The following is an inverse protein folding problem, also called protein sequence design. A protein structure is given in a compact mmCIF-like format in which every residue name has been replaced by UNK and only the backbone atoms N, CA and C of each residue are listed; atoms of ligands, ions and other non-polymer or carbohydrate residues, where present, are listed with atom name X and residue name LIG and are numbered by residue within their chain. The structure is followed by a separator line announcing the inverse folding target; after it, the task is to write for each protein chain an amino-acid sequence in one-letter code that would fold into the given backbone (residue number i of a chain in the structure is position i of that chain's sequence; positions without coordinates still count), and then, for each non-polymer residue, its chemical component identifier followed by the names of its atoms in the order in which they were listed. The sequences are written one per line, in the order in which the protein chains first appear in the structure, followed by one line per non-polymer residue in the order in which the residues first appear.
data_IF_482969859779
#
_entry.id   IF_482969859779
#
_cell.length_a   1.000
_cell.length_b   1.000
_cell.length_c   1.000
_cell.angle_alpha   90.00
_cell.angle_beta   90.00
_cell.angle_gamma   90.00
#
_symmetry.space_group_name_H-M   'P 1'
#
loop_
_entity.id
_entity.type
_entity.pdbx_description
1 polymer ?
#
# COMPACT_ATOMS: atom_id res chain seq x y z
N UNK A 1 -22.03 -2.43 22.58
CA UNK A 1 -21.05 -3.68 22.13
C UNK A 1 -20.61 -4.12 20.42
N UNK A 2 -19.92 -3.67 20.05
CA UNK A 2 -20.62 -3.91 18.71
C UNK A 2 -20.32 -5.48 18.74
N UNK A 3 -20.91 -6.00 17.93
CA UNK A 3 -20.88 -7.63 17.63
C UNK A 3 -20.12 -8.04 16.62
N UNK A 4 -19.16 -8.51 16.73
CA UNK A 4 -18.18 -8.50 15.65
C UNK A 4 -18.44 -10.01 14.93
N UNK A 5 -18.92 -10.20 13.79
CA UNK A 5 -18.71 -11.63 13.37
C UNK A 5 -17.85 -11.90 12.23
N UNK A 6 -16.18 -12.33 12.83
CA UNK A 6 -15.61 -12.20 11.73
C UNK A 6 -15.76 -13.47 10.92
N UNK A 7 -16.44 -14.52 10.70
CA UNK A 7 -16.52 -15.51 10.12
C UNK A 7 -17.48 -14.65 8.87
N UNK A 8 -18.70 -13.83 8.94
CA UNK A 8 -19.29 -13.56 8.38
C UNK A 8 -18.56 -12.19 7.53
N UNK A 9 -17.39 -11.94 8.07
CA UNK A 9 -16.69 -10.73 7.70
C UNK A 9 -15.53 -10.98 6.73
N UNK A 10 -15.24 -12.55 7.24
CA UNK A 10 -14.17 -12.98 6.20
C UNK A 10 -14.87 -13.84 5.00
N UNK A 11 -15.86 -14.19 5.21
CA UNK A 11 -16.34 -15.06 3.77
C UNK A 11 -17.26 -13.58 2.73
N UNK A 12 -17.54 -12.38 3.35
CA UNK A 12 -17.95 -11.89 2.48
C UNK A 12 -16.53 -11.29 1.74
N UNK A 13 -15.76 -10.60 2.70
CA UNK A 13 -14.66 -10.00 1.80
C UNK A 13 -13.96 -10.94 0.64
N UNK A 14 -13.81 -12.37 1.32
CA UNK A 14 -13.30 -13.43 0.53
C UNK A 14 -13.99 -13.43 -1.18
N UNK A 15 -15.68 -13.45 -1.24
CA UNK A 15 -15.93 -13.61 -2.12
C UNK A 15 -16.04 -12.55 -2.76
N UNK A 16 -16.19 -11.30 -2.41
CA UNK A 16 -16.58 -9.95 -3.20
C UNK A 16 -14.79 -9.61 -3.79
N UNK A 17 -13.75 -10.23 -3.40
CA UNK A 17 -12.40 -10.52 -3.88
C UNK A 17 -11.98 -11.06 -4.83
N UNK A 18 -12.84 -12.76 -5.10
CA UNK A 18 -12.65 -13.39 -5.62
C UNK A 18 -13.59 -13.30 -7.13
N UNK A 19 -15.01 -12.38 -6.98
CA UNK A 19 -15.84 -12.42 -8.00
C UNK A 19 -15.38 -11.62 -8.74
N UNK A 20 -15.04 -10.14 -8.02
CA UNK A 20 -14.75 -8.70 -8.29
C UNK A 20 -13.44 -7.80 -8.40
N UNK A 21 -13.05 -8.31 -7.09
CA UNK A 21 -11.82 -6.81 -7.30
C UNK A 21 -10.59 -7.19 -7.14
N UNK A 22 -9.98 -8.29 -7.20
CA UNK A 22 -8.62 -9.02 -7.50
C UNK A 22 -8.78 -9.33 -9.22
N UNK A 23 -7.43 -9.07 -9.57
CA UNK A 23 -7.53 -9.05 -10.82
C UNK A 23 -7.00 -10.62 -11.22
N UNK A 24 -7.30 -10.61 -12.52
CA UNK A 24 -8.26 -12.04 -13.22
C UNK A 24 -6.67 -12.54 -13.78
N UNK A 25 -6.16 -13.68 -13.53
CA UNK A 25 -5.30 -14.38 -13.77
C UNK A 25 -4.98 -14.78 -14.84
N UNK A 26 -3.40 -14.73 -15.34
CA UNK A 26 -3.72 -14.96 -16.95
C UNK A 26 -3.26 -15.91 -17.36
N UNK A 27 -3.99 -16.37 -18.46
CA UNK A 27 -3.78 -17.91 -19.25
C UNK A 27 -3.21 -17.67 -19.63
N UNK A 28 -1.76 -18.23 -19.42
CA UNK A 28 -1.00 -18.51 -20.87
C UNK A 28 -1.24 -19.20 -21.97
N UNK A 29 -2.10 -20.08 -22.21
CA UNK A 29 -2.60 -21.15 -22.87
C UNK A 29 -3.87 -20.35 -23.86
N UNK A 30 -4.79 -19.49 -23.82
CA UNK A 30 -5.41 -18.75 -24.69
C UNK A 30 -4.67 -18.29 -26.16
N UNK A 31 -3.79 -19.34 -26.68
CA UNK A 31 -3.56 -18.72 -28.19
C UNK A 31 -4.75 -19.59 -29.36
N UNK A 32 -5.38 -18.37 -29.48
CA UNK A 32 -6.57 -18.92 -30.26
C UNK A 32 -6.51 -19.17 -31.45
N UNK A 33 -6.67 -20.06 -32.29
CA UNK A 33 -6.77 -20.24 -33.75
C UNK A 33 -7.05 -19.28 -34.90
N UNK A 34 -7.27 -18.02 -33.92
CA UNK A 34 -7.62 -17.22 -34.96
C UNK A 34 -7.11 -15.71 -34.84
N UNK A 35 -5.85 -15.58 -33.83
CA UNK A 35 -4.56 -14.74 -34.03
C UNK A 35 -5.72 -13.39 -33.06
N UNK A 36 -6.92 -13.76 -32.57
CA UNK A 36 -7.64 -12.06 -31.56
C UNK A 36 -6.97 -12.89 -30.00
N UNK A 37 -6.37 -11.89 -29.41
CA UNK A 37 -6.01 -12.11 -28.24
C UNK A 37 -7.37 -11.97 -27.43
N UNK A 38 -8.30 -12.87 -27.43
CA UNK A 38 -8.93 -12.88 -25.45
C UNK A 38 -8.40 -12.99 -24.48
N UNK A 39 -7.60 -11.59 -24.37
CA UNK A 39 -6.77 -11.46 -22.75
C UNK A 39 -8.20 -11.61 -21.59
N UNK A 40 -9.03 -12.40 -21.83
CA UNK A 40 -9.92 -12.14 -20.45
C UNK A 40 -9.17 -13.54 -19.49
N UNK A 41 -8.69 -13.05 -18.80
CA UNK A 41 -8.04 -14.01 -17.72
C UNK A 41 -9.00 -14.74 -16.99
N UNK A 42 -8.81 -15.50 -16.45
CA UNK A 42 -9.59 -16.41 -15.40
C UNK A 42 -10.16 -15.38 -13.71
N UNK A 43 -10.97 -15.41 -13.60
CA UNK A 43 -10.84 -15.51 -12.03
C UNK A 43 -10.24 -16.82 -11.04
N UNK A 44 -9.67 -15.83 -9.97
CA UNK A 44 -8.95 -16.44 -8.58
C UNK A 44 -9.87 -17.69 -8.19
N UNK A 45 -9.29 -18.70 -7.76
CA UNK A 45 -9.70 -19.41 -6.87
C UNK A 45 -9.09 -19.37 -5.42
N UNK A 46 -10.32 -19.70 -4.37
CA UNK A 46 -10.05 -19.54 -3.33
C UNK A 46 -8.33 -20.21 -2.69
N UNK A 47 -7.83 -21.18 -3.24
CA UNK A 47 -6.83 -21.63 -3.04
C UNK A 47 -5.49 -21.43 -3.58
N UNK A 48 -5.66 -20.18 -4.08
CA UNK A 48 -4.98 -19.34 -5.22
C UNK A 48 -4.63 -17.99 -4.67
N UNK A 49 -5.50 -17.70 -3.24
CA UNK A 49 -5.51 -16.28 -2.52
C UNK A 49 -5.03 -16.61 -1.24
N UNK A 50 -3.97 -15.81 -0.74
CA UNK A 50 -3.31 -15.57 0.88
C UNK A 50 -4.43 -14.64 1.58
N UNK A 51 -4.96 -15.12 2.48
CA UNK A 51 -6.04 -13.85 3.23
C UNK A 51 -5.57 -14.28 4.75
N UNK A 52 -5.60 -12.78 5.17
CA UNK A 52 -5.22 -12.90 6.87
C UNK A 52 -6.43 -11.65 7.08
N UNK A 53 -7.01 -12.09 8.44
CA UNK A 53 -7.65 -11.59 9.27
C UNK A 53 -7.59 -11.10 10.35
N UNK A 54 -7.45 -9.68 10.89
CA UNK A 54 -7.17 -9.41 12.46
C UNK A 54 -7.96 -8.20 12.63
N UNK A 55 -7.92 -7.98 13.98
CA UNK A 55 -8.85 -6.90 14.50
C UNK A 55 -7.83 -5.91 14.82
N UNK A 56 -8.34 -4.17 14.11
CA UNK A 56 -7.64 -3.14 14.37
C UNK A 56 -8.33 -2.05 15.27
N UNK A 57 -7.83 -0.82 15.45
CA UNK A 57 -8.91 0.20 15.71
C UNK A 57 -8.66 1.14 14.40
N UNK A 58 -9.38 1.57 13.82
CA UNK A 58 -10.03 2.69 13.08
C UNK A 58 -10.51 4.14 13.33
N UNK A 59 -10.20 4.90 12.64
CA UNK A 59 -11.00 6.49 13.11
C UNK A 59 -12.30 6.33 11.55
N UNK A 60 -13.28 6.77 12.10
CA UNK A 60 -14.14 7.05 10.94
C UNK A 60 -13.40 7.34 10.10
N UNK A 61 -12.83 9.49 10.18
CA UNK A 61 -11.90 9.19 9.18
C UNK A 61 -10.93 8.71 8.21
N UNK A 62 -10.03 7.60 8.92
CA UNK A 62 -9.60 6.79 8.25
C UNK A 62 -10.10 6.12 7.16
N UNK A 63 -11.61 5.65 7.42
CA UNK A 63 -12.45 4.84 6.39
C UNK A 63 -13.07 6.03 5.14
N UNK A 64 -13.27 7.17 5.51
CA UNK A 64 -13.51 8.36 4.73
C UNK A 64 -14.79 8.64 5.06
N UNK A 65 -15.50 8.20 6.26
CA UNK A 65 -17.00 8.69 7.10
C UNK A 65 -16.44 9.90 7.62
N UNK A 66 -17.99 10.62 7.38
CA UNK A 66 -18.00 12.10 7.31
C UNK A 66 -18.62 12.57 8.14
N UNK A 67 -18.43 13.69 9.20
CA UNK A 67 -19.51 13.88 10.03
C UNK A 67 -19.16 14.10 11.88
N UNK A 68 -20.19 13.92 12.40
CA UNK A 68 -19.86 14.65 14.13
C UNK A 68 -19.18 12.82 15.05
N UNK A 69 -19.38 11.80 14.21
CA UNK A 69 -18.72 10.71 14.50
C UNK A 69 -17.55 9.93 13.74
N UNK A 70 -16.94 10.99 13.09
CA UNK A 70 -15.92 10.04 12.09
C UNK A 70 -14.52 10.35 13.07
N UNK A 71 -14.30 11.09 14.32
CA UNK A 71 -13.14 11.33 14.91
C UNK A 71 -12.87 9.90 15.88
N UNK A 72 -14.63 9.26 16.24
CA UNK A 72 -14.32 8.38 16.89
C UNK A 72 -13.85 6.85 16.79
N UNK A 73 -12.76 6.02 17.84
CA UNK A 73 -11.97 5.03 17.37
C UNK A 73 -13.43 4.18 17.46
N UNK A 74 -13.23 2.80 16.06
CA UNK A 74 -13.74 2.19 15.26
C UNK A 74 -13.26 0.75 15.59
N UNK A 75 -12.91 -0.07 16.42
CA UNK A 75 -12.60 -1.68 16.52
C UNK A 75 -13.37 -2.56 15.72
N UNK A 76 -12.46 -2.61 14.17
CA UNK A 76 -12.88 -3.46 12.94
C UNK A 76 -12.24 -4.28 13.00
N UNK A 77 -12.77 -5.14 11.94
CA UNK A 77 -12.27 -6.49 11.59
C UNK A 77 -11.57 -6.28 9.76
N UNK A 78 -10.33 -6.65 9.92
CA UNK A 78 -9.85 -6.20 8.77
C UNK A 78 -9.27 -7.36 8.18
N UNK A 79 -9.69 -7.78 6.68
CA UNK A 79 -9.51 -8.95 6.18
C UNK A 79 -8.54 -8.09 4.68
N UNK A 80 -7.61 -8.92 4.65
CA UNK A 80 -6.84 -8.85 3.38
C UNK A 80 -6.39 -9.97 2.72
N UNK A 81 -6.89 -9.71 1.39
CA UNK A 81 -6.99 -10.84 0.21
C UNK A 81 -6.12 -10.40 -0.51
N UNK A 82 -4.63 -11.38 -0.87
CA UNK A 82 -3.68 -11.51 -1.84
C UNK A 82 -4.07 -12.52 -2.77
N UNK A 83 -4.45 -11.69 -4.25
CA UNK A 83 -4.26 -12.66 -5.13
C UNK A 83 -3.09 -13.26 -5.91
N UNK A 84 -3.27 -14.05 -6.96
CA UNK A 84 -2.07 -14.52 -7.54
C UNK A 84 -1.30 -13.79 -8.42
N UNK A 85 -2.01 -13.03 -8.82
CA UNK A 85 -1.41 -11.70 -9.87
C UNK A 85 -0.51 -10.64 -8.61
N UNK A 86 -0.61 -11.14 -7.52
CA UNK A 86 0.05 -10.13 -6.24
C UNK A 86 -0.54 -8.93 -5.92
N UNK A 87 -1.48 -8.73 -6.57
CA UNK A 87 -2.71 -7.49 -5.99
C UNK A 87 -3.38 -7.95 -4.82
N UNK A 88 -3.32 -7.02 -4.21
CA UNK A 88 -4.30 -7.04 -2.65
C UNK A 88 -5.30 -6.30 -2.72
N UNK A 89 -7.08 -7.22 -1.92
CA UNK A 89 -7.69 -6.29 -1.70
C UNK A 89 -7.39 -6.08 0.22
N UNK A 90 -7.98 -4.83 0.43
CA UNK A 90 -8.51 -4.92 1.82
C UNK A 90 -9.12 -4.58 2.36
N UNK A 91 -10.09 -5.11 3.20
CA UNK A 91 -11.77 -5.13 3.66
C UNK A 91 -11.85 -4.39 5.06
N UNK A 92 -12.43 -3.56 5.67
CA UNK A 92 -13.12 -3.58 6.61
C UNK A 92 -14.19 -3.94 7.05
N UNK A 93 -14.62 -4.47 8.02
CA UNK A 93 -16.28 -5.26 7.89
C UNK A 93 -16.17 -6.49 6.70
N UNK A 94 -16.97 -5.15 6.23
CA UNK A 94 -17.61 -5.63 4.48
C UNK A 94 -17.19 -5.06 3.65
N UNK A 95 -16.55 -3.81 3.55
CA UNK A 95 -16.49 -2.79 3.08
C UNK A 95 -14.68 -2.92 2.16
N UNK A 96 -14.64 -2.53 0.81
CA UNK A 96 -13.57 -2.60 0.28
C UNK A 96 -12.75 -1.00 0.71
N UNK A 97 -12.01 -0.78 1.45
CA UNK A 97 -11.21 0.33 1.69
C UNK A 97 -10.33 0.31 0.17
N UNK A 98 -9.35 -0.30 0.12
CA UNK A 98 -8.50 -0.02 -0.96
C UNK A 98 -8.00 -1.80 -1.82
N UNK A 99 -7.99 -1.45 -2.82
CA UNK A 99 -7.52 -2.27 -3.94
C UNK A 99 -5.84 -2.04 -4.13
N UNK A 100 -4.66 -2.65 -4.26
CA UNK A 100 -3.34 -2.28 -4.41
C UNK A 100 -2.96 -2.77 -5.66
N UNK A 101 -2.04 -2.64 -6.94
CA UNK A 101 -2.07 -3.35 -8.11
C UNK A 101 -0.53 -3.82 -7.40
N UNK A 102 0.09 -3.08 -7.05
CA UNK A 102 1.59 -4.14 -6.62
C UNK A 102 1.91 -3.69 -4.99
N UNK A 103 2.15 -4.22 -4.01
CA UNK A 103 1.82 -4.46 -2.39
C UNK A 103 3.61 -4.04 -2.73
N UNK A 104 3.77 -3.23 -1.90
CA UNK A 104 5.42 -3.17 -1.17
C UNK A 104 5.22 -3.63 -0.11
N UNK A 105 6.50 -3.72 0.73
CA UNK A 105 7.12 -4.48 1.71
C UNK A 105 6.53 -3.81 2.76
N UNK A 106 6.49 -1.98 2.67
CA UNK A 106 5.52 -1.31 4.06
C UNK A 106 4.19 -1.76 3.83
N UNK A 107 3.65 -2.49 2.79
CA UNK A 107 1.88 -2.92 3.39
C UNK A 107 2.16 -4.43 4.00
N UNK A 108 3.67 -5.86 4.03
CA UNK A 108 3.37 -6.59 4.41
C UNK A 108 3.48 -6.78 5.47
N UNK A 109 4.60 -5.57 5.79
CA UNK A 109 5.07 -5.05 7.30
C UNK A 109 3.81 -4.63 7.91
N UNK A 110 3.12 -3.99 7.44
CA UNK A 110 1.71 -3.17 8.31
C UNK A 110 0.44 -4.28 8.66
N UNK A 111 0.68 -5.39 7.78
CA UNK A 111 -0.40 -6.39 7.62
C UNK A 111 0.75 -7.76 9.16
N UNK A 112 1.43 -7.68 8.61
CA UNK A 112 1.90 -8.56 10.07
C UNK A 112 1.72 -7.81 11.47
N UNK A 113 1.96 -6.73 11.60
CA UNK A 113 1.87 -5.74 12.89
C UNK A 113 0.44 -5.45 13.01
N UNK A 114 -0.46 -6.25 12.06
CA UNK A 114 -2.01 -5.48 12.71
C UNK A 114 -2.19 -3.82 12.23
N UNK A 115 -1.54 -3.39 11.63
CA UNK A 115 -1.68 -1.54 11.79
C UNK A 115 -1.24 -1.00 10.36
N UNK A 116 -2.70 -1.36 9.13
CA UNK A 116 -2.95 -0.39 8.38
C UNK A 116 -2.88 0.57 8.40
N UNK A 117 -2.71 1.30 7.59
CA UNK A 117 -3.03 3.00 7.09
C UNK A 117 -4.03 3.08 6.56
N UNK A 118 -4.78 4.38 6.87
CA UNK A 118 -6.06 5.19 6.58
C UNK A 118 -6.10 5.06 5.10
N UNK A 119 -7.33 5.20 4.59
CA UNK A 119 -7.70 4.64 3.17
C UNK A 119 -6.91 6.09 2.37
N UNK A 120 -7.01 6.88 2.65
CA UNK A 120 -6.36 8.37 1.45
C UNK A 120 -4.67 7.96 1.60
N UNK A 121 -3.97 7.34 2.95
CA UNK A 121 -2.97 6.91 2.50
C UNK A 121 -2.49 5.56 2.23
N UNK A 122 -3.41 5.01 1.58
CA UNK A 122 -3.69 3.58 0.71
C UNK A 122 -2.44 3.87 -0.45
N UNK A 123 -2.22 4.74 -1.37
CA UNK A 123 -1.19 4.74 -1.96
C UNK A 123 0.72 4.86 -1.61
N UNK A 124 0.55 4.63 -0.20
CA UNK A 124 1.85 4.45 0.41
C UNK A 124 2.06 2.96 0.07
N UNK A 125 1.13 1.93 -0.29
CA UNK A 125 1.24 0.79 -0.24
C UNK A 125 1.54 0.32 -1.83
N UNK A 126 1.80 1.07 -2.68
CA UNK A 126 1.76 0.87 -4.45
C UNK A 126 3.09 1.10 -4.37
N UNK A 127 3.36 0.03 -5.48
CA UNK A 127 5.19 0.20 -6.05
C UNK A 127 5.86 -1.52 -5.56
N UNK A 128 6.40 -1.80 -7.27
CA UNK A 128 7.52 -2.52 -6.75
C UNK A 128 7.86 -2.05 -5.83
N UNK A 129 9.09 -2.68 -4.93
CA UNK A 129 10.23 -2.35 -4.24
C UNK A 129 11.38 -3.12 -5.43
N UNK A 130 12.04 -1.63 -5.99
CA UNK A 130 13.27 -2.20 -6.52
C UNK A 130 14.13 -1.92 -5.45
N UNK A 131 14.73 -3.23 -5.10
CA UNK A 131 15.60 -3.25 -3.90
C UNK A 131 16.39 -1.91 -4.07
N UNK A 132 16.93 -1.37 -5.21
CA UNK A 132 17.57 -0.03 -5.24
C UNK A 132 16.74 1.17 -4.55
N UNK A 133 15.40 1.40 -4.84
CA UNK A 133 14.61 2.19 -4.38
C UNK A 133 14.64 2.08 -2.86
N UNK A 134 14.13 0.33 -2.03
CA UNK A 134 14.08 0.24 -1.18
C UNK A 134 14.96 0.43 0.22
N UNK A 135 16.79 0.40 -0.61
CA UNK A 135 17.87 0.71 -0.16
C UNK A 135 18.07 2.31 0.43
N UNK A 136 17.87 3.02 -0.51
CA UNK A 136 17.64 4.34 -0.50
C UNK A 136 16.13 4.79 0.32
N UNK A 137 14.95 4.09 0.58
CA UNK A 137 13.64 4.87 1.34
C UNK A 137 14.65 4.71 2.74
N UNK A 138 14.56 2.95 3.19
CA UNK A 138 15.45 2.65 4.32
C UNK A 138 17.07 3.86 5.11
N UNK A 139 16.88 4.08 4.31
CA UNK A 139 18.70 4.97 4.29
C UNK A 139 17.90 6.47 5.11
N UNK A 140 17.78 7.08 3.95
CA UNK A 140 17.17 7.94 3.49
C UNK A 140 16.20 8.70 5.22
N UNK A 141 15.24 7.75 4.87
CA UNK A 141 14.15 7.27 6.58
C UNK A 141 15.02 7.51 7.65
N UNK A 142 15.53 6.37 7.50
CA UNK A 142 16.88 6.18 9.10
C UNK A 142 17.63 7.61 9.55
N UNK A 143 18.50 8.17 8.42
CA UNK A 143 18.77 9.63 8.42
C UNK A 143 18.01 10.79 8.72
N UNK A 144 16.73 10.99 8.26
CA UNK A 144 15.88 11.90 8.43
C UNK A 144 14.94 11.80 10.26
N UNK A 145 14.82 10.76 10.63
CA UNK A 145 14.58 10.53 11.78
C UNK A 145 15.42 10.54 12.95
N UNK A 146 17.01 10.44 12.66
CA UNK A 146 17.94 10.52 13.62
C UNK A 146 18.33 12.08 13.28
N UNK A 147 18.31 12.71 12.52
CA UNK A 147 18.32 14.12 12.84
C UNK A 147 17.28 15.09 13.15
N UNK A 148 16.10 14.23 12.58
CA UNK A 148 14.22 15.00 14.03
C UNK A 148 15.01 14.76 15.17
N UNK A 149 15.06 13.24 15.48
CA UNK A 149 15.13 13.24 17.13
C UNK A 149 16.43 14.13 17.75
N UNK A 150 17.55 14.31 17.16
CA UNK A 150 18.86 14.75 17.19
C UNK A 150 18.44 16.48 17.58
N UNK A 151 17.66 17.32 16.44
CA UNK A 151 17.14 18.55 16.18
C UNK A 151 16.23 18.95 17.35
N UNK A 152 15.37 17.87 17.99
CA UNK A 152 14.43 17.95 18.80
C UNK A 152 14.90 17.66 20.58
N UNK A 153 16.24 17.39 20.12
CA UNK A 153 16.34 17.11 22.25
C UNK A 153 17.62 17.65 22.05
N UNK A 154 18.24 18.78 21.26
CA UNK A 154 19.40 19.22 21.43
C UNK A 154 19.31 20.67 21.51
N UNK A 155 18.71 20.63 20.25
CA UNK A 155 18.81 22.50 19.19
C UNK A 155 17.65 22.76 18.85
N UNK A 156 16.21 22.79 18.95
CA UNK A 156 14.91 23.06 18.38
C UNK A 156 14.95 24.15 16.99
N UNK A 157 15.92 24.64 17.36
CA UNK A 157 15.98 26.08 17.17
C UNK A 157 16.55 26.42 15.55
N UNK A 158 17.11 25.42 15.31
CA UNK A 158 18.10 24.59 14.00
C UNK A 158 17.17 23.95 12.80
N UNK A 159 16.08 24.10 13.14
CA UNK A 159 15.50 22.99 12.69
C UNK A 159 14.98 24.09 11.36
N UNK A 160 14.54 25.21 11.10
CA UNK A 160 14.62 25.97 9.73
C UNK A 160 15.61 25.69 9.20
N UNK A 161 17.17 25.62 10.03
CA UNK A 161 18.34 25.78 9.06
C UNK A 161 18.66 24.29 8.34
N UNK A 162 18.21 23.40 9.32
CA UNK A 162 18.20 21.60 8.31
C UNK A 162 17.32 21.61 7.30
N UNK A 163 16.24 22.17 7.68
CA UNK A 163 15.09 22.40 6.56
C UNK A 163 15.33 22.94 4.98
N UNK A 164 16.52 23.85 5.13
CA UNK A 164 17.24 24.52 4.47
C UNK A 164 17.91 23.82 3.50
N UNK A 165 18.72 23.23 4.66
CA UNK A 165 19.82 22.13 3.75
C UNK A 165 19.23 20.90 2.83
N UNK A 166 18.31 19.99 3.22
CA UNK A 166 17.39 19.29 2.76
C UNK A 166 16.92 19.72 1.34
N UNK A 167 16.24 21.03 1.47
CA UNK A 167 15.60 21.31 0.22
C UNK A 167 16.76 21.86 -0.80
N UNK A 168 18.05 22.31 -0.41
CA UNK A 168 19.25 22.52 -1.67
C UNK A 168 19.62 20.87 -1.76
N UNK A 169 19.44 19.87 -1.05
CA UNK A 169 20.14 18.52 -1.19
C UNK A 169 18.80 18.25 -2.47
N UNK A 170 17.64 18.04 -2.22
CA UNK A 170 16.73 17.48 -2.92
C UNK A 170 17.03 17.90 -4.46
N UNK A 171 17.27 19.23 -4.20
CA UNK A 171 17.52 20.39 -5.64
C UNK A 171 18.81 19.91 -6.23
N UNK A 172 19.36 19.56 -5.94
CA UNK A 172 20.68 18.99 -6.64
C UNK A 172 20.35 17.70 -7.45
N UNK A 173 19.91 16.55 -6.54
CA UNK A 173 19.21 15.41 -7.31
C UNK A 173 18.30 16.08 -8.33
N UNK A 174 17.33 16.68 -8.78
CA UNK A 174 16.56 17.32 -9.35
C UNK A 174 17.32 17.80 -10.63
N UNK A 175 18.00 18.43 -10.50
CA UNK A 175 19.31 19.19 -11.38
C UNK A 175 19.97 18.36 -12.07
N UNK A 176 20.34 17.12 -11.73
CA UNK A 176 20.95 15.95 -12.34
C UNK A 176 19.91 14.88 -13.24
N UNK A 177 18.75 14.83 -12.46
CA UNK A 177 17.92 13.75 -13.18
C UNK A 177 17.42 14.71 -14.64
N UNK A 178 17.51 16.05 -14.60
CA UNK A 178 17.22 16.89 -15.52
C UNK A 178 17.85 16.72 -16.58
N UNK A 179 19.19 16.13 -16.64
CA UNK A 179 20.05 16.63 -17.95
C UNK A 179 20.03 15.22 -18.54
N UNK A 180 20.14 16.06 -20.10
CA UNK A 180 19.77 14.29 -21.05
C UNK A 180 20.91 13.82 -21.36
N UNK A 181 20.96 12.29 -20.87
CA UNK A 181 22.00 11.50 -21.22
C UNK A 181 22.47 11.92 -22.66
N UNK A 182 23.68 12.20 -22.68
CA UNK A 182 24.32 12.38 -23.79
C UNK A 182 24.20 11.17 -24.43
N UNK A 183 24.27 10.65 -25.50
CA UNK A 183 24.47 10.13 -26.86
C UNK A 183 25.69 9.90 -26.78
N UNK A 184 26.80 8.75 -26.15
CA UNK A 184 27.90 8.35 -26.68
C UNK A 184 27.86 7.75 -28.59
N UNK A 185 28.09 8.60 -29.42
CA UNK A 185 28.30 8.25 -30.37
C UNK A 185 29.72 7.59 -30.65
N UNK A 186 29.96 6.47 -30.67
CA UNK A 186 31.12 5.69 -31.59
C UNK A 186 32.15 6.11 -30.60
#
# INVERSE_FOLDING_TARGET
MFNRDPIRSLTLALHSALDHDLKAVESTLAYDVHGQHSSAGRRPREEECDVVLFGQIWSGQALGLQGPGAARPLERDTTVVVGPEQDACVYVSTELVYHINHPNRRFFLDVAAHSMVPKADAPLYEGRDDPVTEAVDIEVSSMLARLHAQVKASEPHRAPLVASYLHRCAARFEARAARPRATTAS
#
